data_IF_789900531100
#
_entry.id   IF_789900531100
#
_cell.length_a   1.000
_cell.length_b   1.000
_cell.length_c   1.000
_cell.angle_alpha   90.00
_cell.angle_beta   90.00
_cell.angle_gamma   90.00
#
_symmetry.space_group_name_H-M   'P 1'
#
loop_
_entity.id
_entity.type
_entity.pdbx_description
1 polymer ?
#
# COMPACT_ATOMS: atom_id res chain seq x y z
N UNK A 1 -35.05 5.55 -8.47
CA UNK A 1 -33.29 5.55 -7.48
C UNK A 1 -33.53 5.14 -6.41
N UNK A 2 -34.57 5.39 -5.68
CA UNK A 2 -34.79 4.38 -4.39
C UNK A 2 -34.97 2.88 -4.46
N UNK A 3 -35.69 2.17 -5.74
CA UNK A 3 -35.36 0.49 -5.29
C UNK A 3 -33.95 0.19 -5.81
N UNK A 4 -33.13 0.60 -6.61
CA UNK A 4 -31.57 0.39 -7.13
C UNK A 4 -30.84 0.35 -5.66
N UNK A 5 -31.26 1.31 -4.70
CA UNK A 5 -30.23 1.54 -3.56
C UNK A 5 -30.93 0.20 -2.61
N UNK A 6 -32.15 -0.14 -2.68
CA UNK A 6 -32.49 -1.45 -2.07
C UNK A 6 -31.48 -3.05 -2.61
N UNK A 7 -30.86 -2.70 -3.65
CA UNK A 7 -30.42 -4.26 -4.16
C UNK A 7 -29.26 -4.69 -3.09
N UNK A 8 -29.12 -5.67 -2.96
CA UNK A 8 -27.61 -6.25 -1.97
C UNK A 8 -26.67 -5.58 -2.04
N UNK A 9 -26.54 -5.74 -4.00
CA UNK A 9 -24.79 -5.86 -4.14
C UNK A 9 -24.72 -4.47 -3.86
N UNK A 10 -25.96 -3.22 -4.25
CA UNK A 10 -25.48 -1.69 -3.92
C UNK A 10 -24.88 -1.31 -2.73
N UNK A 11 -25.79 -1.74 -1.81
CA UNK A 11 -25.96 -1.48 -0.45
C UNK A 11 -24.30 -1.85 -0.23
N UNK A 12 -24.09 -2.88 -0.67
CA UNK A 12 -22.84 -3.81 -0.31
C UNK A 12 -21.82 -2.57 -0.59
N UNK A 13 -21.67 -2.05 -2.01
CA UNK A 13 -21.04 -1.08 -2.74
C UNK A 13 -20.30 -0.02 -2.36
N UNK A 14 -21.71 0.47 -1.51
CA UNK A 14 -21.98 2.19 -0.42
C UNK A 14 -21.35 1.71 0.81
N UNK A 15 -21.50 0.95 1.32
CA UNK A 15 -21.02 0.37 2.53
C UNK A 15 -19.18 0.11 2.26
N UNK A 16 -18.81 -0.43 1.53
CA UNK A 16 -17.59 -0.80 1.06
C UNK A 16 -16.82 0.94 0.74
N UNK A 17 -17.83 1.48 -0.05
CA UNK A 17 -16.99 3.16 0.06
C UNK A 17 -16.99 3.89 1.41
N UNK A 18 -17.61 4.02 1.90
CA UNK A 18 -17.77 4.92 3.21
C UNK A 18 -17.01 3.87 4.09
N UNK A 19 -16.60 2.88 4.71
CA UNK A 19 -15.88 2.06 4.89
C UNK A 19 -14.26 1.76 4.54
N UNK A 20 -14.05 2.73 3.34
CA UNK A 20 -13.29 3.07 2.60
C UNK A 20 -13.10 3.96 2.91
N UNK A 21 -13.45 5.02 2.94
CA UNK A 21 -13.46 6.50 3.45
C UNK A 21 -13.14 6.88 4.93
N UNK A 22 -13.99 6.38 5.38
CA UNK A 22 -13.79 6.41 6.75
C UNK A 22 -12.45 6.04 7.83
N UNK A 23 -11.83 5.21 7.08
CA UNK A 23 -10.46 4.09 7.34
C UNK A 23 -9.40 5.28 6.53
N UNK A 24 -9.64 6.29 5.91
CA UNK A 24 -8.55 7.27 5.48
C UNK A 24 -7.77 6.50 4.11
N UNK A 25 -8.70 5.55 3.38
CA UNK A 25 -8.38 5.03 2.27
C UNK A 25 -7.64 5.55 1.23
N UNK A 26 -8.01 6.73 0.92
CA UNK A 26 -7.65 7.41 -0.27
C UNK A 26 -5.78 8.17 0.59
N UNK A 27 -5.54 8.33 1.89
CA UNK A 27 -4.33 8.52 2.17
C UNK A 27 -3.45 7.46 2.08
N UNK A 28 -3.49 6.38 2.62
CA UNK A 28 -3.15 4.93 2.30
C UNK A 28 -2.78 4.65 0.88
N UNK A 29 -3.71 4.79 -0.19
CA UNK A 29 -3.43 5.21 -1.48
C UNK A 29 -2.30 5.95 -2.06
N UNK A 30 -2.78 6.93 -1.36
CA UNK A 30 -1.60 8.08 -1.17
C UNK A 30 -0.59 7.64 -1.04
N UNK A 31 0.01 7.05 -0.13
CA UNK A 31 1.10 6.79 0.50
C UNK A 31 2.16 5.35 -0.25
N UNK A 32 0.83 4.50 -0.26
CA UNK A 32 1.17 3.42 -1.77
C UNK A 32 2.10 3.77 -2.77
N UNK A 33 1.00 5.09 -3.26
CA UNK A 33 1.51 5.55 -4.49
C UNK A 33 2.63 5.81 -4.69
N UNK A 34 3.02 6.88 -3.92
CA UNK A 34 4.49 7.73 -3.37
C UNK A 34 5.82 6.75 -3.29
N UNK A 35 5.39 5.28 -1.96
CA UNK A 35 6.25 4.42 -2.34
C UNK A 35 6.35 3.65 -4.10
N UNK A 36 5.34 3.35 -4.45
CA UNK A 36 5.37 2.94 -6.31
C UNK A 36 6.32 3.48 -6.73
N UNK A 37 6.40 4.57 -7.04
CA UNK A 37 7.03 5.62 -7.48
C UNK A 37 8.74 5.83 -6.93
N UNK A 38 9.20 5.30 -6.08
CA UNK A 38 10.43 5.01 -5.22
C UNK A 38 10.31 4.36 -6.33
N UNK A 39 9.75 2.57 -5.93
CA UNK A 39 10.05 1.26 -6.24
C UNK A 39 10.60 0.67 -7.33
N UNK A 40 9.81 1.63 -8.38
CA UNK A 40 9.83 1.27 -9.73
C UNK A 40 11.60 1.78 -10.48
N UNK A 41 11.82 2.67 -10.30
CA UNK A 41 13.27 2.65 -10.64
C UNK A 41 14.03 1.37 -10.24
N UNK A 42 14.27 0.98 -8.74
CA UNK A 42 15.07 0.30 -8.35
C UNK A 42 14.84 -1.21 -9.41
N UNK A 43 13.22 -1.66 -9.61
CA UNK A 43 12.81 -2.81 -9.96
C UNK A 43 13.33 -2.80 -11.54
N UNK A 44 13.17 -1.31 -11.74
CA UNK A 44 13.64 -1.53 -13.55
C UNK A 44 15.13 -1.82 -13.79
N UNK A 45 15.74 -1.38 -12.70
CA UNK A 45 16.83 -1.47 -12.99
C UNK A 45 17.25 -3.38 -12.84
N UNK A 46 16.65 -3.80 -12.02
CA UNK A 46 16.71 -4.67 -11.59
C UNK A 46 16.35 -5.99 -12.80
N UNK A 47 14.74 -5.48 -13.00
CA UNK A 47 15.15 -6.35 -14.79
C UNK A 47 15.52 -6.11 -15.64
N UNK A 48 16.31 -4.69 -15.87
CA UNK A 48 17.14 -4.43 -16.80
C UNK A 48 19.22 -5.44 -16.58
N UNK A 49 19.10 -5.69 -15.34
CA UNK A 49 19.91 -6.90 -14.83
C UNK A 49 19.64 -8.03 -15.28
N UNK A 50 18.42 -8.59 -14.97
CA UNK A 50 18.00 -9.84 -15.27
C UNK A 50 18.19 -10.47 -16.65
N UNK A 51 17.58 -9.10 -17.49
CA UNK A 51 17.90 -9.40 -19.17
C UNK A 51 19.13 -8.98 -19.23
N UNK A 52 20.12 -8.21 -18.73
CA UNK A 52 21.59 -8.41 -19.40
C UNK A 52 22.30 -9.61 -19.22
N UNK A 53 21.92 -10.29 -17.61
CA UNK A 53 22.57 -11.41 -17.29
C UNK A 53 21.89 -12.64 -18.52
N UNK A 54 20.67 -12.68 -18.88
CA UNK A 54 19.92 -13.62 -19.42
C UNK A 54 20.25 -13.53 -20.96
N UNK A 55 21.04 -12.24 -21.81
CA UNK A 55 21.74 -12.59 -22.82
C UNK A 55 22.81 -12.09 -22.85
N UNK A 56 23.62 -11.62 -21.99
CA UNK A 56 25.13 -12.52 -22.36
C UNK A 56 25.22 -13.93 -21.65
N UNK A 57 24.72 -14.02 -20.66
CA UNK A 57 25.19 -15.19 -19.84
C UNK A 57 24.25 -16.53 -20.59
N UNK A 58 23.08 -16.04 -20.50
CA UNK A 58 22.11 -17.57 -20.49
C UNK A 58 21.60 -18.00 -21.89
N UNK A 59 21.47 -17.30 -22.29
CA UNK A 59 20.96 -17.04 -24.27
C UNK A 59 21.39 -16.02 -25.20
N UNK A 60 23.14 -16.03 -24.56
CA UNK A 60 23.63 -14.93 -25.90
C UNK A 60 23.07 -15.11 -27.50
N UNK A 61 23.03 -15.65 -28.11
CA UNK A 61 21.99 -16.08 -29.44
C UNK A 61 21.27 -14.89 -29.34
N UNK A 62 20.04 -14.84 -28.21
CA UNK A 62 18.94 -13.63 -28.19
C UNK A 62 19.26 -12.17 -28.60
N UNK A 63 20.60 -12.46 -27.97
CA UNK A 63 21.40 -10.55 -28.00
C UNK A 63 21.36 -10.37 -29.64
N UNK A 64 21.59 -11.41 -30.11
CA UNK A 64 21.73 -11.13 -31.77
C UNK A 64 20.40 -10.51 -32.88
N UNK A 65 19.36 -11.63 -31.88
CA UNK A 65 18.42 -11.42 -32.60
C UNK A 65 17.72 -10.14 -32.46
N UNK A 66 17.96 -9.83 -31.10
CA UNK A 66 17.64 -8.40 -30.47
C UNK A 66 18.58 -7.27 -31.61
N UNK A 67 19.75 -7.43 -31.56
CA UNK A 67 20.34 -6.46 -32.62
C UNK A 67 19.95 -5.99 -33.92
N UNK A 68 19.39 -7.21 -34.60
CA UNK A 68 19.21 -7.53 -36.02
C UNK A 68 17.91 -6.88 -36.23
N UNK A 69 16.89 -7.37 -35.16
CA UNK A 69 15.43 -6.24 -34.98
C UNK A 69 15.70 -4.57 -34.81
N UNK A 70 16.38 -4.68 -33.82
CA UNK A 70 17.18 -3.38 -33.75
C UNK A 70 17.06 -2.28 -35.17
N UNK A 71 18.19 -2.80 -35.68
CA UNK A 71 18.85 -2.52 -36.91
C UNK A 71 17.46 -2.39 -37.96
N UNK A 72 16.73 -3.58 -38.22
CA UNK A 72 15.55 -3.48 -39.55
C UNK A 72 14.97 -2.65 -39.30
N UNK A 73 14.25 -2.35 -37.94
CA UNK A 73 13.25 -1.37 -37.12
C UNK A 73 13.84 0.09 -37.45
N UNK A 74 14.89 0.21 -37.38
CA UNK A 74 15.87 1.95 -36.96
C UNK A 74 16.39 2.25 -39.02
N UNK A 75 16.36 0.84 -39.39
CA UNK A 75 17.13 1.33 -40.89
C UNK A 75 18.30 1.43 -41.18
N UNK A 76 19.27 0.86 -40.00
CA UNK A 76 20.45 0.34 -40.29
C UNK A 76 21.22 2.21 -39.49
N UNK A 77 20.44 2.97 -39.66
CA UNK A 77 20.46 4.46 -39.27
C UNK A 77 22.07 4.47 -38.38
N UNK A 78 22.14 5.88 -38.00
CA UNK A 78 22.93 6.14 -36.76
C UNK A 78 22.67 6.34 -35.53
N UNK A 79 21.32 6.40 -35.54
CA UNK A 79 20.42 6.24 -34.41
C UNK A 79 20.97 4.82 -33.95
N UNK A 80 20.65 3.71 -35.13
CA UNK A 80 20.54 2.30 -34.94
C UNK A 80 21.85 1.87 -33.85
N UNK A 81 22.94 2.58 -34.43
CA UNK A 81 24.25 2.03 -33.76
C UNK A 81 24.04 2.83 -32.55
N UNK A 82 23.97 3.67 -32.24
CA UNK A 82 23.60 4.66 -31.27
C UNK A 82 22.58 4.07 -30.30
N UNK A 83 21.71 3.54 -30.60
CA UNK A 83 20.71 2.49 -29.49
C UNK A 83 21.92 0.98 -29.06
N UNK A 84 22.01 0.10 -30.39
CA UNK A 84 22.95 -0.83 -29.81
C UNK A 84 24.31 -0.77 -28.97
N UNK A 85 24.87 0.54 -29.22
CA UNK A 85 25.72 0.60 -28.62
C UNK A 85 25.42 1.30 -26.90
N UNK A 86 24.75 2.15 -27.20
CA UNK A 86 23.85 2.34 -25.06
C UNK A 86 23.73 0.80 -24.83
N UNK A 87 23.07 0.04 -25.33
CA UNK A 87 22.05 -1.59 -25.22
C UNK A 87 23.37 -2.54 -24.81
N UNK A 88 24.19 -2.15 -25.65
CA UNK A 88 25.61 -3.14 -25.34
C UNK A 88 26.54 -2.52 -23.62
N UNK A 89 26.65 -1.77 -23.78
CA UNK A 89 27.41 -0.49 -22.33
C UNK A 89 26.13 -0.96 -21.40
N UNK A 90 25.00 -0.75 -21.72
CA UNK A 90 24.11 -1.22 -20.24
C UNK A 90 24.24 -3.06 -20.08
N UNK A 91 24.29 -3.78 -20.67
CA UNK A 91 23.91 -5.10 -20.32
C UNK A 91 25.47 -5.46 -20.16
N UNK A 92 26.86 -5.32 -20.30
CA UNK A 92 28.39 -5.65 -20.10
C UNK A 92 28.28 -5.07 -18.62
N UNK A 93 27.45 -4.23 -17.98
CA UNK A 93 27.72 -3.48 -16.73
C UNK A 93 26.29 -4.33 -15.69
N UNK A 94 26.16 -5.29 -16.30
CA UNK A 94 24.92 -6.10 -15.97
C UNK A 94 25.26 -6.53 -13.97
N UNK A 95 26.40 -6.45 -13.79
CA UNK A 95 26.69 -7.33 -12.86
C UNK A 95 26.62 -5.88 -11.38
N UNK A 96 27.30 -4.71 -11.81
CA UNK A 96 27.02 -3.88 -10.78
C UNK A 96 25.56 -2.48 -10.91
N UNK A 97 25.29 -2.87 -11.62
CA UNK A 97 23.92 -2.58 -12.39
C UNK A 97 22.78 -3.94 -11.02
N UNK A 98 23.03 -5.04 -11.19
CA UNK A 98 22.14 -6.48 -10.70
C UNK A 98 22.33 -5.89 -8.97
N UNK A 99 23.74 -5.71 -8.73
CA UNK A 99 23.93 -5.53 -7.10
C UNK A 99 22.77 -4.27 -6.45
N UNK A 100 23.14 -3.18 -7.71
CA UNK A 100 22.78 -1.89 -6.87
C UNK A 100 21.45 -2.08 -6.32
N UNK A 101 20.55 -2.66 -7.79
CA UNK A 101 19.17 -2.51 -8.05
C UNK A 101 18.53 -3.94 -6.98
N UNK A 102 19.43 -4.59 -6.74
CA UNK A 102 18.83 -5.93 -5.86
C UNK A 102 18.29 -5.02 -4.23
N UNK A 103 19.70 -4.37 -4.24
CA UNK A 103 19.99 -3.57 -2.52
C UNK A 103 18.97 -2.28 -2.80
N UNK A 104 18.56 -1.63 -3.53
CA UNK A 104 17.89 -0.52 -3.58
C UNK A 104 16.25 -0.87 -3.60
N UNK A 105 16.08 -2.08 -4.64
CA UNK A 105 14.54 -2.46 -4.74
C UNK A 105 14.31 -3.55 -3.65
N UNK A 106 15.47 -4.34 -2.33
CA UNK A 106 14.88 -4.65 -1.43
C UNK A 106 14.24 -3.56 -0.47
N UNK A 107 15.42 -2.87 -0.51
CA UNK A 107 14.88 -1.46 0.32
C UNK A 107 13.76 -0.74 0.48
N UNK A 108 13.76 -0.08 -0.53
CA UNK A 108 12.30 0.34 -1.07
C UNK A 108 11.11 -0.75 -1.08
N UNK A 109 11.17 -1.71 -2.18
CA UNK A 109 10.07 -2.54 -2.25
C UNK A 109 9.60 -3.27 -0.94
N UNK A 110 10.29 -3.49 0.47
CA UNK A 110 9.93 -3.65 1.31
C UNK A 110 8.95 -2.70 2.23
N UNK A 111 9.58 -1.36 1.52
CA UNK A 111 8.95 -0.38 2.34
C UNK A 111 7.52 -0.09 1.73
N UNK A 112 7.37 -0.65 0.69
CA UNK A 112 6.22 -0.55 -0.24
C UNK A 112 5.27 -1.58 -0.24
N UNK A 113 5.84 -2.72 0.43
CA UNK A 113 4.71 -4.03 0.78
C UNK A 113 4.26 -3.52 2.12
N UNK A 114 5.41 -2.70 3.11
CA UNK A 114 4.64 -2.81 4.04
C UNK A 114 3.70 -1.43 4.36
N UNK A 115 3.48 -0.54 3.69
CA UNK A 115 2.64 0.64 3.72
C UNK A 115 1.39 0.23 3.05
N UNK A 116 1.57 -0.61 1.87
CA UNK A 116 0.53 -2.00 0.54
C UNK A 116 -0.33 -2.63 1.92
N UNK A 117 0.28 -3.30 2.99
CA UNK A 117 0.01 -4.28 3.92
C UNK A 117 -1.07 -4.22 5.00
N UNK A 118 -0.36 -2.16 5.33
CA UNK A 118 -1.04 -1.58 6.74
C UNK A 118 -2.28 -1.46 6.06
N UNK A 119 -2.15 -0.52 4.61
CA UNK A 119 -3.85 0.02 4.00
C UNK A 119 -4.85 -1.18 4.02
N UNK A 120 -3.91 -2.41 3.27
CA UNK A 120 -4.95 -2.94 2.92
C UNK A 120 -5.45 -4.14 4.42
N UNK A 121 -5.01 -4.69 5.27
CA UNK A 121 -5.05 -4.87 6.54
C UNK A 121 -6.04 -3.96 7.22
N UNK A 122 -6.12 -2.48 7.05
CA UNK A 122 -6.97 -1.58 7.86
C UNK A 122 -8.20 -1.68 7.20
N UNK A 123 -8.28 -1.91 5.93
CA UNK A 123 -9.68 -1.93 5.13
C UNK A 123 -10.10 -3.41 5.42
N UNK A 124 -9.78 -4.19 5.81
CA UNK A 124 -10.06 -5.88 5.43
C UNK A 124 -10.34 -6.08 7.15
N UNK A 125 -9.81 -5.38 8.19
CA UNK A 125 -9.88 -5.72 9.46
C UNK A 125 -11.34 -6.12 10.36
N UNK A 126 -11.97 -6.62 11.06
CA UNK A 126 -13.50 -6.60 11.77
C UNK A 126 -13.14 -4.74 12.58
N UNK A 127 -14.13 -4.47 13.00
CA UNK A 127 -13.94 -3.27 13.69
C UNK A 127 -13.60 -2.86 15.35
N UNK A 128 -13.63 -4.41 15.65
CA UNK A 128 -13.24 -4.43 17.06
C UNK A 128 -12.04 -5.23 17.52
N UNK A 129 -11.21 -5.91 16.03
CA UNK A 129 -10.27 -6.86 15.97
C UNK A 129 -8.98 -5.45 16.55
N UNK A 130 -7.99 -6.22 17.45
CA UNK A 130 -6.82 -5.31 17.60
C UNK A 130 -6.05 -5.63 16.03
N UNK A 131 -5.25 -4.72 15.92
CA UNK A 131 -3.98 -5.10 14.87
C UNK A 131 -2.73 -5.79 15.28
N UNK A 132 -2.62 -6.55 14.49
CA UNK A 132 -1.19 -7.35 14.95
C UNK A 132 -0.34 -7.84 14.11
N UNK A 133 -0.19 -6.49 12.91
CA UNK A 133 1.05 -5.96 11.83
C UNK A 133 1.67 -5.00 13.34
N UNK A 134 1.53 -4.20 14.41
CA UNK A 134 2.52 -3.35 15.11
C UNK A 134 3.07 -4.30 16.32
N UNK A 135 2.35 -5.29 16.64
CA UNK A 135 2.83 -6.53 17.07
C UNK A 135 4.23 -7.50 16.91
N UNK A 136 4.32 -7.22 15.66
CA UNK A 136 5.74 -8.59 14.50
C UNK A 136 7.01 -7.07 15.27
N UNK A 137 7.50 -8.39 15.60
CA UNK A 137 9.14 -7.95 15.16
C UNK A 137 9.88 -7.40 14.16
N UNK A 138 10.66 -6.16 13.75
CA UNK A 138 11.44 -5.71 12.63
C UNK A 138 11.64 -6.86 12.07
N UNK A 139 12.23 -7.75 12.39
CA UNK A 139 12.79 -8.87 11.61
C UNK A 139 11.99 -9.58 10.12
N UNK A 140 11.38 -9.94 11.37
CA UNK A 140 9.89 -10.69 10.85
C UNK A 140 9.02 -10.22 9.68
N UNK A 141 8.94 -8.68 10.08
CA UNK A 141 8.20 -8.34 9.54
C UNK A 141 9.38 -7.51 7.64
N UNK A 142 10.14 -7.34 8.09
CA UNK A 142 11.17 -6.99 6.99
C UNK A 142 11.67 -8.66 5.87
N UNK A 143 11.61 -9.39 6.60
CA UNK A 143 11.77 -10.57 5.86
C UNK A 143 10.39 -11.05 5.05
N UNK A 144 8.87 -11.18 5.93
CA UNK A 144 8.08 -11.35 5.08
C UNK A 144 8.03 -10.27 3.90
N UNK A 145 8.16 -8.44 4.20
CA UNK A 145 7.97 -7.72 3.38
C UNK A 145 8.56 -8.00 2.31
N UNK A 146 10.20 -9.09 2.13
CA UNK A 146 10.93 -9.07 0.72
C UNK A 146 10.24 -10.25 0.47
N UNK A 147 10.22 -11.38 1.38
CA UNK A 147 9.59 -12.21 -0.07
C UNK A 147 8.02 -12.48 -0.36
N UNK A 148 6.86 -11.20 -0.32
CA UNK A 148 5.97 -11.09 -0.67
C UNK A 148 6.48 -9.70 -1.97
N UNK A 149 7.54 -9.03 -1.69
CA UNK A 149 8.17 -8.48 -2.80
C UNK A 149 8.47 -9.21 -4.20
N UNK A 150 9.30 -10.06 -3.44
CA UNK A 150 10.34 -10.60 -4.76
C UNK A 150 9.30 -12.08 -5.32
N UNK A 151 8.15 -12.64 -4.47
CA UNK A 151 7.05 -13.12 -4.89
C UNK A 151 5.69 -12.10 -6.10
N UNK A 152 5.73 -11.21 -5.56
CA UNK A 152 4.84 -10.06 -6.33
C UNK A 152 5.44 -9.65 -7.65
N UNK A 153 7.35 -9.66 -8.04
CA UNK A 153 7.64 -9.56 -9.08
C UNK A 153 7.62 -10.91 -9.76
N UNK A 154 7.98 -12.18 -8.80
CA UNK A 154 7.85 -13.31 -9.65
C UNK A 154 6.03 -13.45 -10.63
N UNK A 155 5.70 -13.05 -9.60
CA UNK A 155 3.73 -13.19 -10.18
C UNK A 155 3.70 -12.46 -11.12
N UNK A 156 4.00 -11.33 -11.39
CA UNK A 156 4.82 -10.04 -12.38
C UNK A 156 5.18 -11.06 -13.75
N UNK A 157 6.58 -11.61 -13.57
CA UNK A 157 6.98 -12.24 -15.06
C UNK A 157 6.42 -13.54 -15.51
N UNK A 158 5.63 -13.97 -14.38
CA UNK A 158 4.64 -15.21 -14.60
C UNK A 158 3.63 -15.06 -15.92
N UNK A 159 2.98 -13.70 -14.95
CA UNK A 159 1.79 -13.14 -15.74
C UNK A 159 2.21 -12.56 -17.21
N UNK A 160 3.54 -11.65 -17.48
CA UNK A 160 4.04 -11.29 -18.51
C UNK A 160 4.40 -12.24 -19.90
N UNK A 161 4.88 -13.17 -18.79
CA UNK A 161 5.10 -14.59 -19.68
C UNK A 161 3.47 -15.39 -20.83
N UNK A 162 2.39 -15.45 -19.35
CA UNK A 162 0.94 -16.49 -19.93
C UNK A 162 0.76 -15.22 -20.50
N UNK A 163 0.79 -14.22 -20.81
CA UNK A 163 0.10 -12.89 -21.79
C UNK A 163 1.02 -13.34 -23.00
N UNK A 164 2.15 -13.54 -23.19
CA UNK A 164 2.59 -13.36 -24.38
C UNK A 164 2.71 -14.90 -25.11
N UNK A 165 2.41 -15.68 -24.82
CA UNK A 165 1.71 -16.88 -25.10
C UNK A 165 0.57 -16.55 -25.52
N UNK A 166 -0.76 -16.31 -24.68
CA UNK A 166 -1.98 -16.08 -24.50
C UNK A 166 -2.51 -15.22 -26.42
N UNK A 167 -1.17 -14.17 -26.36
CA UNK A 167 -1.10 -13.88 -27.65
C UNK A 167 -1.81 -14.49 -28.93
N UNK A 168 -0.18 -15.24 -28.96
CA UNK A 168 0.20 -15.84 -30.35
C UNK A 168 -1.15 -17.18 -30.36
N UNK A 169 -1.52 -17.32 -29.12
CA UNK A 169 -2.77 -18.56 -28.79
C UNK A 169 -4.07 -18.12 -29.93
N UNK A 170 -4.26 -16.66 -29.24
CA UNK A 170 -5.70 -16.15 -29.70
C UNK A 170 -5.49 -15.64 -30.85
N UNK A 171 -4.64 -15.52 -31.82
CA UNK A 171 -4.64 -15.13 -33.44
C UNK A 171 -5.24 -15.90 -33.86
N UNK A 172 -4.79 -17.18 -33.40
CA UNK A 172 -5.18 -18.83 -34.21
C UNK A 172 -6.68 -19.14 -34.36
N UNK A 173 -7.37 -18.28 -33.67
CA UNK A 173 -9.29 -18.43 -33.27
C UNK A 173 -10.18 -17.78 -34.16
N UNK A 174 -9.79 -16.84 -34.35
CA UNK A 174 -10.03 -15.39 -34.96
C UNK A 174 -11.57 -14.66 -33.92
N UNK A 175 -12.38 -15.06 -33.74
CA UNK A 175 -13.36 -14.24 -33.07
C UNK A 175 -13.74 -14.88 -32.02
N UNK A 176 -13.83 -15.91 -31.84
CA UNK A 176 -13.41 -16.95 -30.42
C UNK A 176 -12.24 -16.14 -29.91
N UNK A 177 -11.23 -15.69 -30.48
CA UNK A 177 -9.59 -15.68 -29.95
C UNK A 177 -9.82 -14.24 -29.01
N UNK A 178 -11.25 -13.16 -29.60
CA UNK A 178 -10.91 -12.11 -28.74
C UNK A 178 -12.03 -12.00 -27.35
N UNK A 179 -12.74 -13.13 -27.02
CA UNK A 179 -13.36 -13.67 -25.73
C UNK A 179 -12.78 -14.28 -24.99
N UNK A 180 -11.18 -15.04 -25.73
CA UNK A 180 -10.63 -15.51 -24.66
C UNK A 180 -9.82 -15.02 -24.66
N UNK A 181 -9.32 -13.71 -25.35
CA UNK A 181 -7.86 -13.01 -25.26
C UNK A 181 -8.91 -12.31 -23.41
N UNK A 182 -10.32 -11.49 -23.83
CA UNK A 182 -11.01 -10.62 -22.38
C UNK A 182 -10.53 -11.71 -21.10
N UNK A 183 -11.00 -13.01 -21.36
CA UNK A 183 -11.18 -14.09 -20.30
C UNK A 183 -9.70 -14.16 -19.86
N UNK A 184 -8.36 -14.22 -20.74
CA UNK A 184 -7.12 -14.53 -20.44
C UNK A 184 -6.47 -13.06 -19.54
N UNK A 185 -6.91 -11.86 -19.68
CA UNK A 185 -6.68 -10.46 -19.46
C UNK A 185 -7.20 -10.64 -17.43
N UNK A 186 -8.65 -10.92 -17.54
CA UNK A 186 -9.20 -10.73 -16.44
C UNK A 186 -8.49 -12.43 -15.42
N UNK A 187 -8.18 -13.47 -15.89
CA UNK A 187 -7.56 -14.26 -15.24
C UNK A 187 -6.16 -14.04 -14.61
N UNK A 188 -5.44 -13.51 -15.98
CA UNK A 188 -4.28 -12.95 -15.40
C UNK A 188 -4.09 -11.89 -14.11
N UNK A 189 -4.84 -10.96 -14.26
CA UNK A 189 -5.51 -9.56 -13.34
C UNK A 189 -5.92 -10.65 -12.16
N UNK A 190 -7.18 -11.60 -12.20
CA UNK A 190 -7.10 -12.07 -11.42
C UNK A 190 -6.21 -12.76 -10.27
N UNK A 191 -5.30 -13.79 -10.98
CA UNK A 191 -3.88 -14.13 -10.75
C UNK A 191 -3.24 -13.07 -9.52
N UNK A 192 -2.98 -11.99 -10.27
CA UNK A 192 -2.04 -10.64 -9.44
C UNK A 192 -3.11 -10.73 -8.09
N UNK A 193 -4.36 -10.43 -8.23
CA UNK A 193 -5.14 -9.92 -7.12
C UNK A 193 -5.47 -11.40 -6.03
N UNK A 194 -5.66 -12.45 -6.40
CA UNK A 194 -5.21 -13.64 -5.88
C UNK A 194 -3.81 -13.68 -4.71
N UNK A 195 -2.65 -13.35 -5.26
CA UNK A 195 -1.73 -13.49 -4.65
C UNK A 195 -1.66 -12.33 -3.59
N UNK A 196 -2.31 -10.84 -4.24
CA UNK A 196 -2.38 -10.06 -2.75
C UNK A 196 -3.02 -10.23 -1.75
N UNK A 197 -4.19 -11.28 -1.77
CA UNK A 197 -5.13 -11.86 -0.89
C UNK A 197 -4.70 -12.69 -0.59
N UNK A 198 -3.72 -13.33 -0.71
CA UNK A 198 -3.23 -14.72 -0.27
C UNK A 198 -2.12 -14.43 0.51
N UNK A 199 -1.34 -13.34 0.34
CA UNK A 199 -0.02 -12.63 1.06
C UNK A 199 0.21 -11.74 1.91
N UNK A 200 -0.65 -10.26 1.86
CA UNK A 200 -0.88 -9.43 2.42
C UNK A 200 -1.97 -9.80 4.04
N UNK A 201 -3.04 -10.23 3.89
CA UNK A 201 -3.61 -10.30 5.05
C UNK A 201 -2.74 -11.18 6.46
N UNK A 202 -3.18 -10.67 7.71
CA UNK A 202 -2.92 -11.35 9.12
C UNK A 202 -3.26 -12.52 9.37
N UNK A 203 -4.59 -12.75 9.16
CA UNK A 203 -5.39 -14.07 9.35
C UNK A 203 -5.90 -14.88 7.78
N UNK A 204 -5.47 -16.44 7.98
CA UNK A 204 -6.11 -16.12 6.39
C UNK A 204 -7.78 -16.52 6.12
N UNK A 205 -8.25 -15.79 5.01
CA UNK A 205 -8.82 -15.40 4.71
C UNK A 205 -9.33 -17.12 3.79
N UNK A 206 -10.74 -17.33 4.04
CA UNK A 206 -11.49 -18.70 3.61
C UNK A 206 -11.27 -18.08 1.84
N UNK A 207 -11.26 -19.30 1.03
CA UNK A 207 -11.37 -19.58 -0.35
C UNK A 207 -12.26 -18.49 -0.73
N UNK A 208 -14.06 -18.44 -0.55
CA UNK A 208 -14.92 -17.77 -1.23
C UNK A 208 -14.67 -16.49 -0.62
N UNK A 209 -14.00 -15.70 -0.26
CA UNK A 209 -13.98 -14.09 0.22
C UNK A 209 -13.06 -13.71 -0.83
N UNK A 210 -11.83 -14.67 -0.64
CA UNK A 210 -10.33 -14.09 -0.87
C UNK A 210 -10.98 -14.12 -3.12
N UNK A 211 -11.57 -14.95 -3.09
CA UNK A 211 -11.43 -15.03 -4.77
C UNK A 211 -12.49 -14.23 -5.00
N UNK A 212 -13.70 -14.05 -4.31
CA UNK A 212 -14.70 -12.94 -4.73
C UNK A 212 -14.42 -11.69 -4.75
N UNK A 213 -13.49 -11.18 -3.43
CA UNK A 213 -12.52 -9.80 -3.33
C UNK A 213 -11.51 -9.91 -5.06
N UNK A 214 -10.72 -10.68 -5.13
CA UNK A 214 -9.73 -10.39 -6.36
C UNK A 214 -10.60 -10.46 -7.59
N UNK A 215 -11.47 -11.37 -7.55
CA UNK A 215 -12.47 -11.46 -9.34
C UNK A 215 -12.69 -9.60 -9.02
N UNK A 216 -13.68 -9.26 -8.01
CA UNK A 216 -13.40 -7.54 -8.10
C UNK A 216 -12.58 -6.99 -8.31
N UNK A 217 -11.32 -6.98 -7.78
CA UNK A 217 -9.86 -6.21 -8.43
C UNK A 217 -9.63 -6.39 -9.49
N UNK A 218 -9.64 -7.46 -9.81
CA UNK A 218 -9.33 -7.95 -11.55
C UNK A 218 -10.34 -7.20 -12.62
N UNK A 219 -11.39 -7.38 -12.39
CA UNK A 219 -12.57 -6.85 -13.18
C UNK A 219 -12.16 -5.09 -12.54
N UNK A 220 -12.39 -4.47 -12.15
CA UNK A 220 -11.69 -2.82 -11.79
C UNK A 220 -10.35 -2.26 -12.65
N UNK A 221 -9.37 -3.74 -12.43
CA UNK A 221 -8.17 -3.25 -12.63
C UNK A 221 -7.96 -3.28 -14.30
N UNK A 222 -8.77 -4.08 -15.11
CA UNK A 222 -8.62 -4.44 -16.08
C UNK A 222 -9.65 -3.28 -16.78
N UNK A 223 -10.69 -3.09 -16.00
CA UNK A 223 -11.31 -1.62 -16.76
C UNK A 223 -10.78 -0.68 -17.03
N UNK A 224 -9.68 -0.44 -15.71
CA UNK A 224 -8.84 0.57 -15.57
C UNK A 224 -7.94 0.93 -16.69
N UNK A 225 -7.02 -0.21 -17.29
CA UNK A 225 -6.51 -0.49 -18.39
C UNK A 225 -6.58 -0.38 -19.49
N UNK A 226 -8.11 -0.60 -19.94
CA UNK A 226 -9.45 0.06 -21.39
C UNK A 226 -9.34 1.91 -20.75
N UNK A 227 -9.83 2.12 -19.45
CA UNK A 227 -9.59 3.43 -19.65
C UNK A 227 -8.49 4.63 -19.70
N UNK A 228 -7.22 4.02 -19.35
CA UNK A 228 -6.20 4.36 -19.13
C UNK A 228 -5.61 5.17 -20.91
N UNK A 229 -6.09 4.30 -21.98
CA UNK A 229 -5.32 5.49 -22.95
C UNK A 229 -6.31 6.66 -22.70
N UNK A 230 -7.21 6.89 -22.53
CA UNK A 230 -8.18 7.99 -22.38
C UNK A 230 -7.69 9.09 -20.99
N UNK A 231 -7.19 8.38 -19.87
CA UNK A 231 -6.69 9.39 -19.12
C UNK A 231 -5.09 9.96 -19.96
N UNK A 232 -4.27 8.86 -20.93
CA UNK A 232 -3.34 9.04 -21.34
C UNK A 232 -3.89 10.51 -22.52
N UNK A 233 -4.97 10.37 -23.50
CA UNK A 233 -5.08 11.14 -24.39
C UNK A 233 -5.45 12.65 -23.90
N UNK A 234 -6.02 12.43 -22.89
CA UNK A 234 -6.62 14.04 -22.21
C UNK A 234 -5.41 14.98 -21.57
N UNK A 235 -4.23 14.29 -21.61
CA UNK A 235 -2.69 14.69 -21.46
C UNK A 235 -2.32 15.56 -22.70
N UNK A 236 -2.16 14.80 -23.63
CA UNK A 236 -1.42 14.98 -25.07
C UNK A 236 -1.73 16.00 -25.34
N UNK A 237 -2.75 16.85 -25.31
CA UNK A 237 -3.41 18.02 -25.95
C UNK A 237 -2.77 19.41 -25.07
N UNK A 238 -2.45 19.35 -24.26
CA UNK A 238 -1.91 20.31 -23.15
C UNK A 238 -0.03 20.65 -23.38
N UNK A 239 0.52 21.87 -23.88
CA UNK A 239 1.89 22.26 -23.70
C UNK A 239 2.36 21.99 -22.39
N UNK A 240 1.68 22.39 -21.30
CA UNK A 240 1.97 21.76 -19.46
C UNK A 240 2.09 20.57 -19.45
N UNK A 241 1.20 19.49 -20.07
CA UNK A 241 1.48 18.42 -19.59
C UNK A 241 2.40 17.54 -20.32
N UNK A 242 2.96 17.99 -21.46
CA UNK A 242 4.43 17.46 -22.22
C UNK A 242 5.44 17.61 -21.21
N UNK A 243 5.25 18.04 -20.54
CA UNK A 243 6.65 18.15 -19.37
C UNK A 243 6.29 17.84 -18.22
N UNK A 244 4.69 17.90 -17.67
CA UNK A 244 4.92 17.17 -16.33
C UNK A 244 3.60 16.00 -16.66
N UNK A 245 3.78 15.85 -17.76
CA UNK A 245 2.38 15.05 -18.03
C UNK A 245 2.42 13.48 -17.61
N UNK A 246 3.83 12.86 -18.09
CA UNK A 246 4.56 11.56 -17.81
C UNK A 246 4.25 11.06 -16.61
N UNK A 247 5.08 12.21 -15.55
CA UNK A 247 4.89 11.89 -14.04
C UNK A 247 3.76 11.93 -13.52
N UNK A 248 2.96 12.59 -13.98
CA UNK A 248 1.52 13.42 -13.21
C UNK A 248 0.35 11.76 -13.79
N UNK A 249 0.65 11.57 -15.21
CA UNK A 249 0.06 10.02 -15.55
C UNK A 249 0.21 8.92 -14.75
N UNK A 250 1.07 8.85 -14.49
CA UNK A 250 2.08 7.30 -13.87
C UNK A 250 1.76 7.10 -11.95
N UNK A 251 1.60 8.89 -11.67
CA UNK A 251 0.88 8.50 -10.67
C UNK A 251 -0.15 8.26 -9.83
N UNK A 252 -0.75 9.07 -11.24
CA UNK A 252 -2.73 9.31 -11.32
C UNK A 252 -2.59 7.63 -11.14
N UNK A 253 -2.25 6.85 -12.03
CA UNK A 253 -2.93 5.60 -12.52
C UNK A 253 -2.18 4.55 -11.35
N UNK A 254 -1.46 4.77 -11.13
CA UNK A 254 -0.39 3.88 -9.92
C UNK A 254 -1.65 4.22 -7.86
N UNK A 255 -2.29 5.47 -8.19
CA UNK A 255 -2.98 5.73 -6.99
C UNK A 255 -4.59 5.36 -7.30
N UNK A 256 -5.14 4.97 -8.40
CA UNK A 256 -5.95 4.36 -9.08
C UNK A 256 -5.80 3.25 -8.66
N UNK A 257 -4.77 2.33 -8.93
CA UNK A 257 -4.59 0.75 -8.78
C UNK A 257 -4.17 0.90 -7.50
N UNK A 258 -3.64 1.44 -6.51
CA UNK A 258 -3.83 1.72 -5.15
C UNK A 258 -5.18 1.72 -4.24
N UNK A 259 -6.10 2.58 -4.60
CA UNK A 259 -7.16 2.38 -4.51
C UNK A 259 -8.25 1.50 -4.97
N UNK A 260 -8.16 0.91 -6.21
CA UNK A 260 -8.88 -0.65 -6.23
C UNK A 260 -8.30 -1.43 -5.66
N UNK A 261 -7.14 -1.95 -4.93
CA UNK A 261 -6.63 -2.56 -3.93
C UNK A 261 -7.25 -2.68 -3.08
N UNK A 262 -7.43 -1.20 -2.38
CA UNK A 262 -8.01 -0.94 -0.91
C UNK A 262 -9.66 -0.74 -0.91
N UNK A 263 -10.35 -0.60 -1.77
CA UNK A 263 -11.40 -0.35 -2.53
C UNK A 263 -11.84 -1.77 -2.36
N UNK A 264 -11.29 -3.14 -2.57
CA UNK A 264 -11.57 -4.53 -2.75
C UNK A 264 -11.51 -5.46 -1.91
N UNK A 265 -10.45 -4.67 -0.89
CA UNK A 265 -10.05 -5.11 0.38
C UNK A 265 -10.81 -4.48 1.50
N UNK A 266 -11.77 -3.49 1.31
CA UNK A 266 -12.70 -3.14 1.65
C UNK A 266 -13.67 -3.75 1.74
N UNK A 267 -14.50 -4.47 0.37
CA UNK A 267 -15.68 -4.76 -0.26
C UNK A 267 -15.03 -6.40 0.77
N UNK A 268 -14.31 -6.74 0.86
CA UNK A 268 -13.95 -7.96 1.01
C UNK A 268 -14.00 -8.27 2.88
N UNK A 269 -13.85 -6.98 3.10
CA UNK A 269 -13.88 -7.22 5.19
C UNK A 269 -15.72 -6.94 4.99
N UNK A 270 -16.16 -5.97 4.40
CA UNK A 270 -17.90 -5.82 4.39
C UNK A 270 -18.81 -7.01 4.57
N UNK A 271 -18.02 -7.52 3.41
CA UNK A 271 -18.79 -8.92 3.14
C UNK A 271 -18.57 -10.56 4.42
N UNK A 272 -17.36 -10.60 4.93
CA UNK A 272 -17.19 -10.73 5.64
C UNK A 272 -17.69 -10.39 7.28
N UNK A 273 -18.34 -9.46 7.49
CA UNK A 273 -19.10 -8.84 8.60
C UNK A 273 -20.27 -9.50 8.54
N UNK A 274 -20.68 -9.01 7.16
CA UNK A 274 -22.37 -9.21 7.09
C UNK A 274 -22.45 -10.79 6.80
N UNK A 275 -21.72 -11.49 6.40
CA UNK A 275 -21.48 -13.10 6.77
C UNK A 275 -21.33 -13.77 8.03
N UNK A 276 -21.33 -13.28 8.80
CA UNK A 276 -20.32 -13.26 9.83
C UNK A 276 -21.83 -13.38 11.30
N UNK A 277 -22.78 -12.41 10.59
CA UNK A 277 -23.86 -12.12 11.29
C UNK A 277 -23.67 -10.87 12.40
N UNK A 278 -22.62 -9.90 12.10
CA UNK A 278 -22.49 -8.41 12.46
C UNK A 278 -23.05 -7.96 11.13
N UNK A 279 -24.01 -6.80 11.89
CA UNK A 279 -24.92 -5.87 11.04
C UNK A 279 -23.87 -4.85 11.45
N UNK A 280 -23.59 -4.25 10.35
CA UNK A 280 -22.99 -3.01 10.64
C UNK A 280 -24.40 -1.77 10.68
N UNK A 281 -24.45 -1.42 11.58
CA UNK A 281 -25.62 -0.82 12.42
C UNK A 281 -24.99 0.56 11.48
N UNK A 282 -26.37 0.81 10.53
CA UNK A 282 -25.95 2.11 9.90
C UNK A 282 -26.40 3.50 11.13
N UNK A 283 -25.34 4.33 11.47
CA UNK A 283 -25.69 5.59 12.33
C UNK A 283 -27.06 5.50 12.04
N UNK A 284 -28.11 5.67 11.69
CA UNK A 284 -29.55 6.02 11.74
C UNK A 284 -30.64 5.49 12.12
N UNK A 285 -30.62 5.87 13.61
CA UNK A 285 -31.56 6.22 14.22
C UNK A 285 -31.45 6.81 15.88
N UNK A 286 -30.98 8.16 16.00
CA UNK A 286 -31.15 9.08 17.08
C UNK A 286 -32.68 9.04 17.10
N UNK A 287 -33.44 8.00 18.15
CA UNK A 287 -34.62 7.84 19.21
C UNK A 287 -34.22 8.47 20.35
N UNK A 288 -34.16 9.21 21.53
CA UNK A 288 -34.15 9.11 22.38
C UNK A 288 -35.01 8.70 23.00
N UNK A 289 -35.26 7.31 23.60
CA UNK A 289 -35.71 6.81 24.64
C UNK A 289 -34.75 7.05 25.77
N UNK A 290 -36.28 7.33 26.87
CA UNK A 290 -35.67 8.07 28.25
C UNK A 290 -35.95 6.81 28.83
N UNK A 291 -34.63 6.48 29.41
CA UNK A 291 -34.26 5.71 30.47
C UNK A 291 -33.23 6.20 31.08
N UNK A 292 -32.89 7.09 32.11
CA UNK A 292 -32.19 7.22 33.41
C UNK A 292 -30.69 6.30 33.33
N UNK A 293 -29.54 6.42 33.27
CA UNK A 293 -28.56 5.66 33.90
C UNK A 293 -28.61 5.43 34.99
N UNK A 294 -28.24 4.10 35.53
CA UNK A 294 -27.93 3.40 36.80
C UNK A 294 -26.52 3.83 37.10
N UNK A 295 -25.90 4.06 38.02
CA UNK A 295 -24.57 4.12 38.26
C UNK A 295 -23.83 2.94 37.92
N UNK A 296 -23.02 2.19 37.20
CA UNK A 296 -21.80 1.76 37.75
C UNK A 296 -20.72 2.33 36.66
N UNK A 297 -19.56 2.22 37.42
CA UNK A 297 -18.26 2.68 36.85
C UNK A 297 -17.92 1.98 35.28
N UNK A 298 -18.32 2.85 33.92
CA UNK A 298 -17.89 2.54 33.00
C UNK A 298 -16.45 2.51 32.33
N UNK A 299 -15.86 1.14 32.47
CA UNK A 299 -14.71 1.46 31.78
C UNK A 299 -15.11 1.47 29.86
N UNK A 300 -14.42 2.40 29.74
CA UNK A 300 -14.82 2.99 28.25
C UNK A 300 -13.93 1.92 27.17
N UNK A 301 -14.79 0.64 26.74
CA UNK A 301 -13.92 0.06 25.97
C UNK A 301 -14.17 0.24 24.67
N UNK A 302 -14.99 1.00 23.98
CA UNK A 302 -15.16 1.45 22.80
C UNK A 302 -14.64 2.65 21.91
N UNK A 303 -13.88 2.79 20.48
CA UNK A 303 -13.31 3.89 19.87
C UNK A 303 -14.16 4.96 20.01
N UNK A 304 -16.22 4.21 19.78
CA UNK A 304 -16.43 5.31 19.00
C UNK A 304 -16.85 6.40 20.28
N UNK A 305 -17.28 5.64 21.53
CA UNK A 305 -17.68 6.52 22.41
C UNK A 305 -16.91 7.06 23.42
N UNK A 306 -15.01 6.87 23.26
CA UNK A 306 -14.04 7.95 23.34
C UNK A 306 -14.09 9.24 22.67
N UNK A 307 -14.61 9.09 20.78
CA UNK A 307 -14.84 9.94 20.30
C UNK A 307 -15.94 10.78 20.58
N UNK A 308 -16.83 10.16 21.24
CA UNK A 308 -18.44 11.19 21.57
C UNK A 308 -17.53 11.77 22.74
N UNK A 309 -17.05 11.28 24.01
CA UNK A 309 -16.59 12.23 25.17
C UNK A 309 -15.77 12.96 24.55
N UNK A 310 -14.93 12.76 23.71
CA UNK A 310 -14.11 14.18 22.91
C UNK A 310 -14.50 15.08 22.29
N UNK A 311 -15.58 14.88 21.42
CA UNK A 311 -16.79 15.64 20.56
C UNK A 311 -17.24 16.26 21.61
N UNK A 312 -17.89 15.51 22.53
CA UNK A 312 -19.08 16.50 23.65
C UNK A 312 -17.85 17.25 24.74
N UNK A 313 -16.98 16.64 24.49
CA UNK A 313 -15.91 17.61 25.66
C UNK A 313 -15.42 18.98 24.69
N UNK A 314 -15.35 18.54 23.31
CA UNK A 314 -14.76 20.19 21.99
C UNK A 314 -15.69 20.96 22.45
N UNK A 315 -16.79 20.95 22.73
CA UNK A 315 -18.08 21.92 22.72
C UNK A 315 -18.83 22.12 23.78
N UNK A 316 -18.38 22.16 25.20
CA UNK A 316 -18.33 22.17 26.29
C UNK A 316 -17.72 23.61 26.59
N UNK A 317 -18.16 24.60 27.26
CA UNK A 317 -17.28 25.35 27.74
C UNK A 317 -16.19 25.26 28.78
N UNK A 318 -15.05 25.96 28.74
CA UNK A 318 -13.91 25.16 29.58
C UNK A 318 -14.08 25.37 31.14
N UNK A 319 -15.74 26.55 31.81
CA UNK A 319 -15.69 26.51 32.82
C UNK A 319 -17.05 25.43 33.28
N UNK A 320 -17.59 24.90 32.55
CA UNK A 320 -18.13 23.74 32.40
C UNK A 320 -17.91 22.40 32.39
N UNK A 321 -16.32 22.42 31.75
CA UNK A 321 -15.56 21.45 32.28
C UNK A 321 -15.03 21.12 33.69
N UNK A 322 -14.83 22.27 34.45
CA UNK A 322 -13.99 22.76 35.26
C UNK A 322 -15.06 22.49 36.85
N UNK A 323 -16.50 22.85 35.84
CA UNK A 323 -17.74 22.18 37.36
C UNK A 323 -17.74 20.52 37.48
N UNK A 324 -17.53 19.94 36.84
CA UNK A 324 -18.00 18.43 36.28
C UNK A 324 -16.78 17.93 37.33
N UNK A 325 -15.43 18.55 37.12
CA UNK A 325 -14.63 17.59 38.12
C UNK A 325 -14.07 18.60 39.03
N UNK A 326 -13.76 19.85 40.01
CA UNK A 326 -14.03 20.17 40.69
C UNK A 326 -15.12 20.35 42.17
N UNK A 327 -14.74 19.30 42.99
CA UNK A 327 -15.35 19.36 44.46
C UNK A 327 -13.86 20.35 45.03
N UNK A 328 -14.70 21.35 45.73
CA UNK A 328 -14.09 22.35 46.37
C UNK A 328 -13.66 21.65 47.75
N UNK A 329 -14.36 20.68 48.13
CA UNK A 329 -14.05 19.95 49.26
C UNK A 329 -13.29 19.17 49.17
N UNK A 330 -12.32 18.24 48.12
CA UNK A 330 -11.55 17.44 48.02
C UNK A 330 -10.56 18.14 47.09
N UNK A 331 -9.47 18.64 47.15
CA UNK A 331 -8.60 19.66 47.06
C UNK A 331 -7.22 18.40 46.93
N UNK A 332 -6.59 17.80 46.64
CA UNK A 332 -5.13 16.73 46.71
C UNK A 332 -4.15 17.62 47.39
N UNK A 333 -4.19 17.88 48.86
CA UNK A 333 -2.89 18.48 49.07
C UNK A 333 -2.13 17.84 48.49
N UNK A 334 -0.82 18.53 48.17
CA UNK A 334 0.26 17.80 47.72
C UNK A 334 1.35 17.47 48.84
N UNK A 335 1.28 16.27 49.37
CA UNK A 335 2.19 15.25 50.14
C UNK A 335 3.18 15.81 50.23
N UNK A 336 3.60 16.80 51.32
CA UNK A 336 5.19 17.14 51.17
C UNK A 336 6.36 15.93 51.34
N UNK A 337 5.96 14.70 51.88
CA UNK A 337 7.26 13.54 52.19
C UNK A 337 6.83 12.64 50.95
N UNK A 338 6.06 13.12 49.57
CA UNK A 338 6.15 12.23 48.47
C UNK A 338 7.33 12.78 47.47
N UNK A 339 8.42 12.01 47.96
CA UNK A 339 9.47 12.70 46.81
C UNK A 339 9.51 11.63 46.36
N UNK A 340 9.77 11.75 44.46
CA UNK A 340 10.13 10.69 43.69
C UNK A 340 11.73 10.37 43.49
N UNK A 341 12.33 9.00 43.76
CA UNK A 341 13.17 9.21 43.67
C UNK A 341 13.90 9.56 41.94
N UNK A 342 15.21 10.34 42.39
CA UNK A 342 16.03 11.19 41.50
C UNK A 342 16.27 9.81 39.79
N UNK A 343 16.50 8.76 40.43
CA UNK A 343 16.83 7.49 39.98
C UNK A 343 15.54 7.11 38.66
N UNK A 344 14.56 7.31 39.18
CA UNK A 344 13.53 6.87 38.98
C UNK A 344 13.25 8.11 37.62
N UNK A 345 13.07 9.33 38.12
CA UNK A 345 13.23 10.35 37.13
C UNK A 345 14.05 10.33 35.93
N UNK A 346 15.03 9.68 36.61
CA UNK A 346 16.25 9.85 35.48
C UNK A 346 16.42 8.68 34.42
N UNK A 347 15.92 7.48 35.04
CA UNK A 347 15.05 6.51 34.05
C UNK A 347 14.22 6.80 32.84
N UNK A 348 13.08 7.70 33.36
CA UNK A 348 12.23 7.80 32.18
C UNK A 348 12.75 8.71 31.38
N UNK A 349 13.60 9.45 31.51
CA UNK A 349 14.47 10.64 30.46
C UNK A 349 15.25 9.72 30.03
N UNK A 350 16.12 8.82 30.03
CA UNK A 350 16.95 7.60 29.09
C UNK A 350 15.82 6.90 28.67
N UNK A 351 14.72 5.99 28.95
CA UNK A 351 14.63 5.77 28.18
C UNK A 351 14.08 6.49 26.96
N UNK A 352 13.25 7.54 27.44
CA UNK A 352 12.50 8.81 26.39
C UNK A 352 13.98 9.06 25.03
N UNK A 353 15.23 9.44 25.63
CA UNK A 353 15.64 9.53 24.79
C UNK A 353 16.56 8.59 23.86
N UNK A 354 16.29 7.20 24.32
CA UNK A 354 16.79 6.14 24.10
C UNK A 354 15.95 5.77 22.49
N UNK A 355 14.62 5.77 22.50
CA UNK A 355 13.63 6.30 22.19
C UNK A 355 13.36 6.76 20.86
N UNK A 356 13.89 8.48 21.20
CA UNK A 356 13.91 9.36 20.34
C UNK A 356 14.97 9.52 19.03
N UNK A 357 16.15 8.50 19.91
CA UNK A 357 17.68 8.58 19.22
C UNK A 357 16.90 7.30 17.99
N UNK A 358 16.77 6.50 18.45
CA UNK A 358 16.02 4.66 17.11
C UNK A 358 15.06 5.12 16.82
N UNK A 359 13.87 6.09 16.43
CA UNK A 359 13.21 6.30 15.73
C UNK A 359 13.53 7.15 15.14
N UNK A 360 14.43 8.38 15.15
CA UNK A 360 15.03 9.23 14.22
C UNK A 360 16.64 8.27 13.02
N UNK A 361 16.99 7.61 13.79
CA UNK A 361 17.35 6.59 12.63
C UNK A 361 16.65 5.72 11.82
N UNK A 362 15.87 5.59 12.33
CA UNK A 362 14.48 4.52 11.31
C UNK A 362 14.09 5.36 10.31
N UNK A 363 14.28 6.91 10.39
CA UNK A 363 12.96 7.65 9.48
C UNK A 363 14.49 8.27 8.32
N UNK A 364 15.37 7.95 8.24
CA UNK A 364 16.39 8.67 7.32
C UNK A 364 17.14 9.93 7.93
N UNK A 365 16.15 11.24 8.57
CA UNK A 365 16.12 12.13 9.26
C UNK A 365 18.05 12.05 10.44
N UNK A 366 18.23 10.43 10.88
CA UNK A 366 19.47 10.53 11.88
C UNK A 366 20.72 9.49 11.02
N UNK A 367 21.05 10.24 9.84
CA UNK A 367 21.99 9.89 9.21
C UNK A 367 23.27 11.60 8.90
N UNK A 368 22.32 12.51 9.09
CA UNK A 368 23.42 13.49 9.51
C UNK A 368 23.53 13.83 10.90
N UNK A 369 22.89 12.91 12.15
CA UNK A 369 22.94 13.33 13.41
C UNK A 369 24.64 11.58 13.10
N UNK A 370 24.42 10.54 12.64
CA UNK A 370 25.62 9.77 12.21
C UNK A 370 27.00 10.63 11.62
N UNK A 371 26.70 10.87 10.67
CA UNK A 371 27.64 11.82 9.96
C UNK A 371 28.47 13.00 11.31
N UNK A 372 27.41 13.54 11.65
CA UNK A 372 28.52 14.74 12.86
C UNK A 372 28.78 13.88 13.90
N UNK A 373 28.16 12.86 14.45
CA UNK A 373 28.46 12.03 15.48
C UNK A 373 30.31 11.43 14.89
N UNK A 374 30.44 11.12 14.19
CA UNK A 374 31.37 10.64 13.17
C UNK A 374 32.65 11.26 13.11
N UNK A 375 32.24 12.86 12.33
CA UNK A 375 32.99 13.60 12.38
C UNK A 375 33.63 14.15 13.73
N UNK A 376 32.82 14.64 14.59
CA UNK A 376 32.87 15.01 15.97
C UNK A 376 33.85 13.94 16.68
N UNK A 377 33.97 12.57 16.41
CA UNK A 377 34.52 11.44 17.15
C UNK A 377 36.26 11.58 15.99
N UNK A 378 36.14 11.85 15.14
CA UNK A 378 37.50 11.94 14.03
C UNK A 378 37.87 13.03 14.34
N UNK A 379 37.36 13.90 15.26
CA UNK A 379 38.28 15.60 15.49
C UNK A 379 38.40 15.60 16.90
N UNK A 380 38.20 14.35 17.62
CA UNK A 380 38.84 14.54 19.25
C UNK A 380 39.82 13.57 19.29
N UNK A 381 40.56 12.49 18.24
CA UNK A 381 41.64 11.64 17.94
C UNK A 381 42.41 12.66 17.19
#
# INVERSE_FOLDING_TARGET
MKALLEKPAVKRLLASWQRFTERQGPQHAAAITYFSVLTIIPVLMLFGAVTGFTLTVVRPDWLEVVRSTINEVLGGSQISQSVVATLDRALESWRGLGITALLTASYTGSGWIGNLRVGFCEMLRPEDADSQLQKQGFLKSLIRNLAVFFGLLLCMVVVLAITILGMAFAEQLGVLGGIARILLTVGVSWIMFAFLFLTLPEEKLPVRHWATGALGGAVLVTTLEHFAGLIIGAFSGNPTAAVFGNVIIIMLLLNLVAMIMLVTSSWTGVRQAWEGGEPLTASTDDTPDGSEPSSEEETVHTWAEKRRRERVAARRDLDELRSDNFDPLDVPTPDPNRSVPEDVAARGVKVGMGVGYGVGAATGLGLGAVLTAVVAWLRRR
#
